data_IF_408953145088
#
_entry.id   IF_408953145088
#
_cell.length_a   1.000
_cell.length_b   1.000
_cell.length_c   1.000
_cell.angle_alpha   90.00
_cell.angle_beta   90.00
_cell.angle_gamma   90.00
#
_symmetry.space_group_name_H-M   'P 1'
#
loop_
_entity.id
_entity.type
_entity.pdbx_description
1 polymer ?
#
# COMPACT_ATOMS: atom_id res chain seq x y z
N UNK A 1 -22.40 -10.36 40.88
CA UNK A 1 -22.94 -11.07 39.75
C UNK A 1 -24.35 -10.82 39.54
N UNK A 2 -24.61 -9.56 38.95
CA UNK A 2 -25.72 -8.71 38.86
C UNK A 2 -26.21 -7.88 36.98
N UNK A 3 -25.80 -9.15 36.74
CA UNK A 3 -25.74 -8.42 34.53
C UNK A 3 -26.02 -9.69 33.78
N UNK A 4 -25.97 -10.68 34.01
CA UNK A 4 -26.75 -11.91 33.42
C UNK A 4 -27.88 -11.75 34.23
N UNK A 5 -28.93 -11.41 32.82
CA UNK A 5 -30.19 -11.17 33.54
C UNK A 5 -31.22 -13.24 32.96
N UNK A 6 -30.53 -14.32 33.84
CA UNK A 6 -30.62 -15.20 33.72
C UNK A 6 -30.52 -15.96 32.20
N UNK A 7 -30.00 -15.26 31.03
CA UNK A 7 -29.54 -16.08 30.13
C UNK A 7 -28.37 -15.41 30.04
N UNK A 8 -27.40 -16.90 29.94
CA UNK A 8 -26.08 -16.54 29.54
C UNK A 8 -25.83 -16.73 27.78
N UNK A 9 -26.06 -16.08 27.42
CA UNK A 9 -25.14 -15.90 25.93
C UNK A 9 -23.94 -15.58 25.70
N UNK A 10 -23.41 -16.30 24.47
CA UNK A 10 -21.77 -16.46 24.47
C UNK A 10 -21.40 -14.59 24.52
N UNK A 11 -22.52 -14.17 23.01
CA UNK A 11 -22.67 -12.41 23.03
C UNK A 11 -22.87 -11.71 24.13
N UNK A 12 -22.75 -12.23 25.31
CA UNK A 12 -22.24 -11.18 26.78
C UNK A 12 -21.62 -11.66 27.82
N UNK A 13 -20.87 -12.76 27.21
CA UNK A 13 -20.09 -13.14 27.50
C UNK A 13 -18.82 -12.50 27.12
N UNK A 14 -18.96 -12.48 25.78
CA UNK A 14 -17.81 -12.01 24.57
C UNK A 14 -17.88 -10.46 24.72
N UNK A 15 -19.22 -9.70 25.02
CA UNK A 15 -18.66 -8.79 25.79
C UNK A 15 -18.00 -8.08 27.35
N UNK A 16 -18.96 -8.99 28.27
CA UNK A 16 -17.96 -8.88 29.59
C UNK A 16 -16.58 -9.15 29.89
N UNK A 17 -16.03 -9.93 28.64
CA UNK A 17 -14.72 -10.32 28.60
C UNK A 17 -13.53 -9.04 27.92
N UNK A 18 -14.55 -8.80 26.99
CA UNK A 18 -13.45 -7.57 26.16
C UNK A 18 -12.83 -8.02 25.03
N UNK A 19 -13.36 -9.83 24.12
CA UNK A 19 -13.50 -10.80 23.65
C UNK A 19 -14.35 -9.73 22.03
N UNK A 20 -13.47 -10.09 21.35
CA UNK A 20 -14.11 -9.25 19.67
C UNK A 20 -15.12 -10.76 18.88
N UNK A 21 -16.61 -10.46 19.03
CA UNK A 21 -17.04 -12.00 18.33
C UNK A 21 -16.44 -11.88 16.92
N UNK A 22 -15.68 -13.40 16.23
CA UNK A 22 -15.22 -14.01 15.50
C UNK A 22 -16.36 -13.20 14.21
N UNK A 23 -17.69 -13.24 14.49
CA UNK A 23 -17.99 -12.75 13.00
C UNK A 23 -17.46 -11.31 12.98
N UNK A 24 -17.47 -10.28 13.69
CA UNK A 24 -17.04 -8.96 13.85
C UNK A 24 -15.64 -9.20 12.45
N UNK A 25 -14.76 -9.55 13.69
CA UNK A 25 -13.52 -9.71 13.00
C UNK A 25 -13.67 -10.19 11.24
N UNK A 26 -14.11 -11.21 10.95
CA UNK A 26 -14.33 -11.74 9.67
C UNK A 26 -15.21 -10.50 8.80
N UNK A 27 -16.18 -9.97 9.32
CA UNK A 27 -16.36 -9.29 8.65
C UNK A 27 -15.82 -7.71 8.07
N UNK A 28 -15.03 -7.20 9.35
CA UNK A 28 -13.92 -6.10 9.13
C UNK A 28 -13.53 -6.83 8.05
N UNK A 29 -12.94 -8.36 7.92
CA UNK A 29 -11.79 -8.44 7.06
C UNK A 29 -12.52 -8.67 5.51
N UNK A 30 -13.70 -8.96 5.56
CA UNK A 30 -14.09 -8.83 4.17
C UNK A 30 -14.30 -7.11 3.76
N UNK A 31 -14.58 -6.30 4.61
CA UNK A 31 -15.05 -4.75 4.11
C UNK A 31 -14.06 -4.84 3.79
N UNK A 32 -12.54 -5.04 4.23
CA UNK A 32 -11.03 -4.39 3.88
C UNK A 32 -10.48 -4.94 2.28
N UNK A 33 -11.40 -6.05 1.75
CA UNK A 33 -10.75 -7.09 0.66
C UNK A 33 -12.08 -6.71 -0.20
N UNK A 34 -12.86 -6.40 -0.01
CA UNK A 34 -14.16 -5.69 -0.99
C UNK A 34 -14.27 -3.96 -1.09
N UNK A 35 -13.19 -3.84 -0.18
CA UNK A 35 -12.77 -1.80 -0.62
C UNK A 35 -14.12 -1.22 -0.37
N UNK A 36 -14.68 -1.92 0.63
CA UNK A 36 -15.88 -0.93 1.13
C UNK A 36 -15.26 -0.03 2.50
N UNK A 37 -14.82 1.06 1.93
CA UNK A 37 -14.30 2.46 2.40
C UNK A 37 -15.31 2.57 4.10
N UNK A 38 -16.59 2.95 3.67
CA UNK A 38 -17.74 2.95 4.67
C UNK A 38 -17.91 2.11 5.55
N UNK A 39 -17.90 0.53 5.51
CA UNK A 39 -17.91 0.00 6.25
C UNK A 39 -16.93 -0.68 7.23
N UNK A 40 -15.53 0.00 6.51
CA UNK A 40 -14.06 0.25 6.86
C UNK A 40 -14.07 0.74 7.99
N UNK A 41 -14.50 1.98 7.77
CA UNK A 41 -14.60 3.18 9.02
C UNK A 41 -15.49 2.93 9.61
N UNK A 42 -17.17 2.48 9.49
CA UNK A 42 -18.02 2.04 10.68
C UNK A 42 -17.05 1.05 11.40
N UNK A 43 -16.60 -0.35 11.28
CA UNK A 43 -15.89 -1.09 11.72
C UNK A 43 -14.75 -0.54 13.00
N UNK A 44 -14.13 0.35 12.45
CA UNK A 44 -13.01 1.06 13.28
C UNK A 44 -13.80 1.82 14.19
N UNK A 45 -14.51 2.26 14.08
CA UNK A 45 -15.28 3.33 15.11
C UNK A 45 -15.81 2.44 16.39
N UNK A 46 -16.66 1.47 15.72
CA UNK A 46 -17.13 -0.12 16.69
C UNK A 46 -15.75 -0.31 17.42
N UNK A 47 -14.61 -0.14 16.87
CA UNK A 47 -13.42 -1.53 17.62
C UNK A 47 -12.69 -0.17 18.77
N UNK A 48 -12.69 0.93 18.27
CA UNK A 48 -11.95 1.92 18.95
C UNK A 48 -12.02 1.53 20.40
N UNK A 49 -13.05 1.20 20.87
CA UNK A 49 -13.24 0.91 21.98
C UNK A 49 -13.03 -0.09 23.05
N UNK A 50 -12.34 -0.98 21.87
CA UNK A 50 -11.54 -2.19 22.51
C UNK A 50 -9.81 -1.97 22.29
N UNK A 51 -9.12 -2.65 23.42
CA UNK A 51 -7.32 -2.35 23.27
C UNK A 51 -6.89 -3.15 22.12
N UNK A 52 -6.33 -2.00 21.52
CA UNK A 52 -5.89 -3.04 20.06
C UNK A 52 -4.88 -3.24 20.16
N UNK A 53 -4.09 -4.29 21.18
CA UNK A 53 -3.55 -4.89 21.24
C UNK A 53 -4.63 -6.62 20.73
N UNK A 54 -5.93 -6.31 21.76
CA UNK A 54 -6.59 -7.40 21.93
C UNK A 54 -7.28 -8.07 20.45
N UNK A 55 -7.69 -6.59 19.77
CA UNK A 55 -8.20 -6.47 18.32
C UNK A 55 -7.28 -7.22 17.74
N UNK A 56 -5.93 -6.63 17.40
CA UNK A 56 -4.84 -7.25 16.65
C UNK A 56 -4.55 -9.40 16.98
N UNK A 57 -4.71 -9.55 18.46
CA UNK A 57 -4.69 -10.57 18.29
C UNK A 57 -5.54 -11.77 17.75
N UNK A 58 -6.75 -11.06 17.66
CA UNK A 58 -8.18 -11.76 17.28
C UNK A 58 -7.99 -11.93 15.70
N UNK A 59 -7.85 -10.86 15.62
CA UNK A 59 -7.43 -10.59 13.55
C UNK A 59 -6.47 -11.60 12.95
N UNK A 60 -5.26 -11.74 13.89
CA UNK A 60 -4.32 -12.65 13.87
C UNK A 60 -4.38 -14.20 14.04
N UNK A 61 -5.66 -14.40 15.06
CA UNK A 61 -5.94 -15.90 15.36
C UNK A 61 -6.65 -16.13 14.29
N UNK A 62 -7.87 -15.31 13.65
CA UNK A 62 -8.60 -15.65 12.72
C UNK A 62 -7.95 -15.85 11.26
N UNK A 63 -6.61 -15.13 10.68
CA UNK A 63 -5.71 -15.26 9.76
C UNK A 63 -5.52 -16.81 9.77
N UNK A 64 -5.03 -16.71 10.95
CA UNK A 64 -4.17 -18.31 11.20
C UNK A 64 -4.87 -19.52 11.03
N UNK A 65 -6.05 -19.35 11.48
CA UNK A 65 -7.37 -20.68 11.76
C UNK A 65 -7.84 -20.69 9.62
N UNK A 66 -7.89 -19.22 9.12
CA UNK A 66 -8.06 -19.31 7.77
C UNK A 66 -6.93 -19.66 7.21
N UNK A 67 -5.83 -19.58 7.02
CA UNK A 67 -4.78 -20.00 6.57
C UNK A 67 -4.66 -21.36 6.12
N UNK A 68 -4.67 -22.16 7.83
CA UNK A 68 -4.71 -23.77 8.00
C UNK A 68 -5.75 -24.30 7.77
N UNK A 69 -6.90 -24.01 7.59
CA UNK A 69 -8.11 -24.22 6.71
C UNK A 69 -8.02 -24.77 5.31
N UNK A 70 -7.12 -23.59 5.09
CA UNK A 70 -6.87 -23.52 3.35
C UNK A 70 -8.46 -22.88 2.89
N UNK A 71 -8.67 -22.13 3.20
CA UNK A 71 -9.89 -21.34 3.00
C UNK A 71 -9.46 -20.40 1.60
N UNK A 72 -10.06 -19.72 0.91
CA UNK A 72 -10.11 -19.35 -0.65
C UNK A 72 -10.74 -18.00 -0.06
N UNK A 73 -10.51 -17.30 1.10
CA UNK A 73 -11.32 -15.86 1.13
C UNK A 73 -10.15 -14.80 0.75
N UNK A 74 -8.77 -15.42 0.95
CA UNK A 74 -7.26 -14.77 1.22
C UNK A 74 -6.54 -15.46 0.07
N UNK A 75 -6.32 -14.39 -0.65
CA UNK A 75 -4.98 -15.36 -1.50
C UNK A 75 -4.02 -15.61 -1.01
N UNK A 76 -2.77 -16.18 -1.33
CA UNK A 76 -0.89 -16.89 -0.91
C UNK A 76 -0.74 -15.05 -0.37
N UNK A 77 -0.61 -14.37 -1.52
CA UNK A 77 -0.26 -13.23 -1.31
C UNK A 77 -0.85 -12.31 -0.27
N UNK A 78 -1.98 -12.29 -0.26
CA UNK A 78 -2.75 -11.28 0.87
C UNK A 78 -2.42 -11.62 2.39
N UNK A 79 -2.10 -13.38 2.69
CA UNK A 79 -1.93 -14.77 3.80
C UNK A 79 -0.18 -13.53 4.22
N UNK A 80 0.53 -13.32 3.33
CA UNK A 80 2.04 -13.01 3.31
C UNK A 80 1.75 -11.19 3.99
N UNK A 81 1.30 -10.72 3.63
CA UNK A 81 0.93 -9.26 3.66
C UNK A 81 0.08 -8.63 4.80
N UNK A 82 -1.03 -9.61 5.36
CA UNK A 82 -1.82 -9.42 6.40
C UNK A 82 -0.74 -9.93 7.44
N UNK A 83 -0.44 -10.78 7.48
CA UNK A 83 0.58 -11.14 8.73
C UNK A 83 1.52 -10.65 8.98
N UNK A 84 2.54 -9.92 7.92
CA UNK A 84 3.18 -8.42 7.95
C UNK A 84 2.96 -7.66 8.67
N UNK A 85 1.98 -7.32 8.36
CA UNK A 85 0.97 -5.95 8.68
C UNK A 85 0.58 -5.83 10.25
N UNK A 86 -0.43 -6.99 10.33
CA UNK A 86 -0.62 -7.08 11.99
C UNK A 86 0.63 -7.17 12.48
N UNK A 87 1.72 -7.59 12.30
CA UNK A 87 3.05 -7.83 13.24
C UNK A 87 3.63 -6.78 13.19
N UNK A 88 3.41 -6.14 12.54
CA UNK A 88 3.98 -4.14 12.58
C UNK A 88 3.13 -3.36 13.65
N UNK A 89 1.72 -3.20 13.19
CA UNK A 89 1.08 -2.97 14.21
C UNK A 89 1.05 -3.15 15.47
N UNK A 90 1.33 -4.52 15.83
CA UNK A 90 1.33 -5.14 16.96
C UNK A 90 2.94 -4.69 17.87
N UNK A 91 3.96 -4.23 17.25
CA UNK A 91 5.04 -3.56 17.30
C UNK A 91 5.12 -1.34 17.49
N UNK A 92 3.62 -1.61 17.18
CA UNK A 92 3.10 -0.21 17.27
C UNK A 92 1.82 0.24 17.63
N UNK A 93 1.68 -0.63 18.71
CA UNK A 93 1.04 0.03 19.69
C UNK A 93 1.13 0.54 20.76
N UNK A 94 0.51 1.67 20.49
CA UNK A 94 1.02 3.42 21.48
C UNK A 94 -0.15 3.58 22.69
N UNK A 95 0.17 4.78 22.84
CA UNK A 95 -1.03 5.34 24.26
C UNK A 95 -2.54 5.61 23.34
N UNK A 96 -2.50 5.33 22.04
CA UNK A 96 -3.59 5.38 21.41
C UNK A 96 -4.16 4.40 20.70
N UNK A 97 -4.99 3.74 20.77
CA UNK A 97 -5.52 2.43 20.59
C UNK A 97 -6.32 2.28 19.20
N UNK A 98 -6.95 3.43 19.00
CA UNK A 98 -7.49 3.86 17.75
C UNK A 98 -6.32 4.25 16.89
N UNK A 99 -5.75 5.09 16.93
CA UNK A 99 -4.83 5.28 16.08
C UNK A 99 -4.22 4.38 15.76
N UNK A 100 -3.72 2.92 16.28
CA UNK A 100 -2.79 2.21 16.13
C UNK A 100 -3.70 1.45 14.82
N UNK A 101 -4.83 1.04 15.39
CA UNK A 101 -6.07 0.48 14.21
C UNK A 101 -6.25 1.37 13.15
N UNK A 102 -6.35 2.53 13.14
CA UNK A 102 -6.69 2.93 11.95
C UNK A 102 -5.74 3.03 10.96
N UNK A 103 -4.24 3.11 11.23
CA UNK A 103 -2.69 3.16 11.01
C UNK A 103 -2.90 1.52 10.05
N UNK A 104 -3.25 0.27 11.35
CA UNK A 104 -3.14 -1.19 10.72
C UNK A 104 -4.10 -0.96 9.24
N UNK A 105 -5.40 -0.86 9.81
CA UNK A 105 -6.71 -0.94 8.33
C UNK A 105 -6.45 -0.25 7.05
N UNK A 106 -5.60 1.04 7.14
CA UNK A 106 -5.10 1.27 5.77
C UNK A 106 -3.94 1.10 5.31
N UNK A 107 -3.43 0.65 6.20
CA UNK A 107 -1.89 -0.78 5.80
C UNK A 107 -2.75 -1.98 4.83
N UNK A 108 -3.85 -2.30 5.76
CA UNK A 108 -3.97 -3.67 5.08
C UNK A 108 -4.89 -3.39 3.82
N UNK A 109 -5.46 -1.89 3.56
CA UNK A 109 -6.30 -1.62 2.58
C UNK A 109 -5.07 -1.22 1.28
N UNK A 110 -4.33 -0.77 1.41
CA UNK A 110 -3.26 -0.53 0.63
C UNK A 110 -2.86 -1.89 0.34
N UNK A 111 -2.54 -3.19 0.90
CA UNK A 111 -2.32 -4.20 0.84
C UNK A 111 -2.96 -4.96 0.30
N UNK A 112 -3.95 -4.88 0.07
CA UNK A 112 -5.73 -5.15 -0.84
C UNK A 112 -5.77 -5.11 -1.84
N UNK A 113 -5.02 -3.54 -2.15
CA UNK A 113 -5.08 -3.43 -3.60
C UNK A 113 -4.01 -4.08 -5.11
N UNK A 114 -3.14 -4.63 -4.55
CA UNK A 114 -2.00 -4.77 -4.56
C UNK A 114 -2.57 -6.45 -5.58
N UNK A 115 -2.83 -6.37 -6.71
CA UNK A 115 -3.23 -7.73 -7.27
C UNK A 115 -2.02 -8.87 -7.13
N UNK A 116 -2.60 -9.89 -7.18
CA UNK A 116 -1.45 -10.88 -7.43
C UNK A 116 -1.40 -10.77 -9.03
N UNK A 117 0.06 -11.33 -9.41
CA UNK A 117 0.63 -11.25 -10.61
C UNK A 117 -0.54 -12.34 -11.61
N UNK A 118 -0.89 -13.41 -11.37
CA UNK A 118 -1.62 -14.43 -11.64
C UNK A 118 -2.72 -14.10 -11.59
N UNK A 119 -3.84 -13.31 -11.07
CA UNK A 119 -5.22 -12.73 -11.00
C UNK A 119 -5.40 -11.73 -12.24
N UNK A 120 -4.04 -11.17 -12.42
CA UNK A 120 -4.05 -10.08 -14.02
C UNK A 120 -4.03 -11.11 -15.20
N UNK A 121 -3.48 -11.91 -14.85
CA UNK A 121 -3.20 -13.18 -16.28
C UNK A 121 -4.53 -13.63 -16.71
N UNK A 122 -5.34 -14.52 -15.42
CA UNK A 122 -6.55 -14.45 -16.05
C UNK A 122 -7.56 -13.89 -16.58
N UNK A 123 -7.59 -12.46 -16.29
CA UNK A 123 -8.68 -11.41 -17.03
C UNK A 123 -8.09 -11.25 -17.89
N UNK A 124 -6.90 -11.49 -18.28
CA UNK A 124 -6.07 -11.52 -19.73
C UNK A 124 -6.39 -12.62 -20.72
N UNK A 125 -6.99 -13.86 -20.32
CA UNK A 125 -6.82 -15.26 -21.07
C UNK A 125 -8.13 -15.24 -21.25
N UNK A 126 -9.25 -14.58 -20.93
CA UNK A 126 -10.61 -15.03 -21.29
C UNK A 126 -11.22 -13.79 -22.10
N UNK A 127 -10.63 -13.13 -22.90
CA UNK A 127 -10.58 -12.00 -24.03
C UNK A 127 -9.99 -12.42 -25.28
N UNK A 128 -9.26 -13.68 -25.23
CA UNK A 128 -8.73 -13.98 -26.20
C UNK A 128 -8.80 -15.22 -26.68
N UNK A 129 -10.56 -16.23 -26.67
CA UNK A 129 -11.27 -16.96 -26.67
C UNK A 129 -11.92 -16.72 -28.37
N UNK A 130 -12.10 -16.30 -29.57
CA UNK A 130 -11.80 -16.74 -30.32
C UNK A 130 -10.88 -16.65 -31.81
N UNK A 131 -10.72 -17.66 -32.35
CA UNK A 131 -10.11 -17.95 -33.93
C UNK A 131 -8.86 -18.97 -33.55
N UNK A 132 -8.89 -20.22 -33.78
CA UNK A 132 -8.39 -21.10 -34.72
C UNK A 132 -6.97 -21.28 -34.53
N UNK A 133 -6.53 -22.42 -34.11
CA UNK A 133 -5.59 -23.30 -35.05
C UNK A 133 -4.98 -23.58 -36.56
N UNK A 134 -3.70 -24.23 -36.94
CA UNK A 134 -3.49 -25.59 -36.51
C UNK A 134 -2.24 -26.22 -36.89
N UNK A 135 -1.92 -27.13 -36.28
CA UNK A 135 -0.97 -28.22 -36.73
C UNK A 135 0.45 -28.87 -36.65
N UNK A 136 0.88 -29.04 -35.50
CA UNK A 136 1.51 -30.02 -35.20
C UNK A 136 2.61 -30.75 -36.05
N UNK A 137 4.03 -31.22 -35.37
CA UNK A 137 4.66 -32.33 -35.56
C UNK A 137 5.99 -32.20 -34.69
N UNK A 138 6.82 -33.19 -34.43
CA UNK A 138 7.38 -33.48 -32.69
C UNK A 138 8.92 -34.07 -32.92
N UNK A 139 9.44 -33.75 -31.59
CA UNK A 139 10.32 -33.52 -31.08
C UNK A 139 12.12 -33.03 -30.97
N UNK A 140 12.98 -33.21 -30.13
CA UNK A 140 13.18 -33.17 -28.77
C UNK A 140 14.11 -32.67 -28.21
N UNK A 141 13.73 -31.35 -27.00
CA UNK A 141 14.80 -30.25 -26.88
C UNK A 141 14.00 -29.27 -26.07
N UNK A 142 13.97 -29.46 -24.54
CA UNK A 142 14.02 -28.42 -23.29
C UNK A 142 13.78 -27.44 -23.54
N UNK A 143 12.38 -27.08 -23.50
CA UNK A 143 12.43 -25.04 -23.57
C UNK A 143 12.03 -24.51 -22.57
N UNK A 144 13.21 -24.13 -21.47
CA UNK A 144 13.18 -23.14 -20.99
C UNK A 144 12.00 -22.24 -20.82
N UNK A 145 10.99 -22.37 -19.71
CA UNK A 145 9.98 -21.82 -19.27
C UNK A 145 10.20 -20.22 -19.20
N UNK A 146 10.77 -19.61 -20.37
CA UNK A 146 10.55 -18.05 -20.19
C UNK A 146 9.00 -17.80 -20.30
N UNK A 147 8.18 -17.67 -19.52
CA UNK A 147 7.31 -16.61 -19.09
C UNK A 147 7.68 -15.43 -19.33
N UNK A 148 7.45 -14.76 -20.49
CA UNK A 148 7.65 -13.97 -20.53
C UNK A 148 6.83 -12.46 -19.94
N UNK A 149 7.41 -12.11 -19.12
CA UNK A 149 6.36 -11.53 -17.96
C UNK A 149 7.10 -10.04 -19.25
N UNK A 150 5.49 -9.40 -19.05
CA UNK A 150 5.64 -8.24 -19.72
C UNK A 150 6.53 -6.89 -19.10
N UNK A 151 7.38 -7.15 -19.70
CA UNK A 151 8.38 -6.53 -18.25
C UNK A 151 8.02 -4.96 -18.66
N UNK A 152 8.13 -4.11 -17.84
CA UNK A 152 7.95 -2.63 -17.57
C UNK A 152 9.32 -2.20 -18.37
N UNK A 153 9.35 -0.93 -18.69
CA UNK A 153 10.47 0.32 -19.11
C UNK A 153 11.42 0.08 -18.53
N UNK A 154 11.08 -0.14 -17.42
CA UNK A 154 12.63 -0.05 -16.40
C UNK A 154 13.17 -1.59 -15.66
N UNK A 155 12.57 -2.03 -16.33
CA UNK A 155 12.83 -3.92 -15.95
C UNK A 155 13.33 -4.18 -17.73
N UNK A 156 13.19 -3.48 -18.42
CA UNK A 156 13.62 -3.85 -20.09
C UNK A 156 15.31 -3.31 -19.93
N UNK A 157 15.01 -1.77 -19.35
CA UNK A 157 16.09 -1.35 -18.82
C UNK A 157 17.17 -1.76 -18.06
N UNK A 158 17.06 -2.30 -16.87
CA UNK A 158 17.36 -2.86 -15.71
C UNK A 158 18.30 -3.97 -16.93
N UNK A 159 17.58 -5.21 -17.53
CA UNK A 159 18.04 -5.99 -17.79
C UNK A 159 19.04 -5.87 -19.24
N UNK A 160 19.20 -4.83 -20.23
CA UNK A 160 19.69 -4.43 -21.06
C UNK A 160 21.31 -3.46 -20.31
N UNK A 161 21.08 -3.14 -18.84
CA UNK A 161 22.38 -2.99 -18.00
C UNK A 161 22.78 -3.66 -17.17
N UNK A 162 21.96 -5.12 -17.47
CA UNK A 162 22.91 -6.35 -16.90
C UNK A 162 23.31 -7.06 -18.17
N UNK A 163 23.14 -7.09 -19.42
CA UNK A 163 23.81 -7.34 -20.27
C UNK A 163 25.19 -6.70 -20.89
N UNK A 164 25.17 -6.00 -20.13
CA UNK A 164 26.40 -4.87 -20.31
C UNK A 164 27.17 -4.77 -19.03
N UNK A 165 26.74 -4.39 -18.04
CA UNK A 165 27.98 -4.54 -16.94
C UNK A 165 26.49 -4.94 -15.68
N UNK A 166 27.29 -5.66 -15.28
CA UNK A 166 27.09 -6.56 -14.17
C UNK A 166 26.56 -5.42 -12.80
N UNK A 167 27.89 -4.83 -12.28
CA UNK A 167 27.96 -4.29 -10.87
C UNK A 167 26.74 -2.93 -11.48
N UNK A 168 27.05 -2.08 -12.49
CA UNK A 168 26.12 -1.54 -12.61
C UNK A 168 24.78 -1.60 -12.66
N UNK A 169 24.50 -2.75 -13.45
CA UNK A 169 23.01 -2.76 -12.94
C UNK A 169 22.61 -2.84 -11.81
N UNK A 170 23.14 -4.03 -10.98
CA UNK A 170 23.33 -4.08 -9.27
C UNK A 170 23.17 -2.92 -8.38
N UNK A 171 23.84 -2.17 -9.21
CA UNK A 171 24.05 -0.75 -7.89
C UNK A 171 22.90 0.25 -8.76
N UNK A 172 22.15 0.17 -9.94
CA UNK A 172 21.32 0.78 -10.43
C UNK A 172 19.57 0.26 -10.00
N UNK A 173 19.78 -1.14 -9.43
CA UNK A 173 18.40 -1.45 -8.85
C UNK A 173 18.39 -1.67 -7.69
N UNK A 174 19.45 -2.03 -6.44
CA UNK A 174 19.40 -0.99 -5.52
C UNK A 174 19.25 0.54 -4.76
N UNK A 175 19.84 1.27 -6.28
CA UNK A 175 19.95 2.82 -6.02
C UNK A 175 18.37 3.39 -6.37
N UNK A 176 17.96 2.79 -7.33
CA UNK A 176 16.47 3.46 -8.09
C UNK A 176 15.19 2.50 -7.61
N UNK A 177 14.21 3.34 -7.81
CA UNK A 177 13.32 2.55 -8.15
C UNK A 177 12.05 3.25 -9.43
N UNK A 178 11.18 2.35 -9.96
CA UNK A 178 10.27 3.05 -11.26
C UNK A 178 9.06 3.55 -10.35
N UNK A 179 8.88 4.79 -11.16
CA UNK A 179 7.85 5.35 -10.68
C UNK A 179 6.40 5.67 -12.03
N UNK A 180 6.58 5.81 -13.03
CA UNK A 180 6.07 5.95 -14.06
C UNK A 180 7.20 5.70 -15.55
N UNK A 181 6.19 5.28 -16.55
CA UNK A 181 6.56 5.74 -17.69
C UNK A 181 5.45 6.44 -18.87
N UNK A 182 5.80 7.65 -18.59
CA UNK A 182 4.98 8.79 -19.84
C UNK A 182 5.18 10.04 -20.83
N UNK A 183 4.81 9.88 -21.74
CA UNK A 183 5.41 11.11 -22.56
C UNK A 183 6.63 10.77 -22.69
N UNK A 184 7.14 9.45 -23.29
CA UNK A 184 8.54 9.19 -23.72
C UNK A 184 9.54 9.53 -22.43
N UNK A 185 8.88 9.57 -21.19
CA UNK A 185 9.58 10.11 -20.30
C UNK A 185 9.65 8.82 -18.89
N UNK A 186 11.17 8.13 -18.99
CA UNK A 186 10.70 7.07 -17.89
C UNK A 186 11.39 8.14 -16.27
N UNK A 187 10.47 8.14 -15.67
CA UNK A 187 10.16 8.89 -13.88
C UNK A 187 10.65 7.63 -13.15
N UNK A 188 12.26 7.83 -12.30
CA UNK A 188 12.94 6.90 -11.48
C UNK A 188 13.01 7.90 -9.82
N UNK A 189 12.82 7.09 -8.56
CA UNK A 189 13.24 7.79 -7.58
C UNK A 189 14.99 7.43 -7.09
N UNK A 190 15.60 7.79 -7.07
CA UNK A 190 17.15 7.51 -6.38
C UNK A 190 17.16 7.83 -5.15
N UNK A 191 18.05 7.17 -4.05
CA UNK A 191 18.45 6.97 -2.79
C UNK A 191 19.78 6.89 -2.70
N UNK A 192 20.48 7.04 -3.66
CA UNK A 192 22.11 6.78 -4.17
C UNK A 192 22.80 7.58 -3.05
N UNK A 193 23.46 7.35 -2.07
CA UNK A 193 24.45 7.77 -1.96
C UNK A 193 25.95 7.56 -1.38
N UNK A 194 27.24 7.95 -1.76
CA UNK A 194 28.69 7.86 -1.60
C UNK A 194 29.17 6.99 -2.82
N UNK A 195 30.00 5.79 -2.88
CA UNK A 195 30.17 5.23 -4.10
C UNK A 195 29.20 4.74 -5.21
N UNK A 196 27.93 4.30 -5.08
CA UNK A 196 26.90 4.01 -5.34
C UNK A 196 26.66 4.93 -6.35
N UNK A 197 25.95 6.39 -6.00
CA UNK A 197 26.33 8.10 -6.56
C UNK A 197 27.30 7.87 -7.47
N UNK A 198 28.65 7.95 -7.16
CA UNK A 198 29.58 7.79 -8.08
C UNK A 198 29.65 6.84 -9.50
N UNK A 199 29.15 5.62 -9.14
CA UNK A 199 29.07 4.31 -9.62
C UNK A 199 28.05 4.79 -11.07
N UNK A 200 26.93 5.23 -10.03
CA UNK A 200 25.70 5.79 -11.15
C UNK A 200 25.72 6.30 -12.15
N UNK A 201 26.76 8.11 -11.50
CA UNK A 201 26.64 9.14 -12.79
C UNK A 201 27.97 8.85 -13.68
N UNK A 202 28.95 8.33 -13.54
CA UNK A 202 29.87 7.52 -14.12
C UNK A 202 29.11 6.40 -15.42
N UNK A 203 28.16 5.62 -15.00
CA UNK A 203 27.92 4.87 -15.99
C UNK A 203 26.02 5.21 -16.74
N UNK A 204 25.86 6.59 -16.28
CA UNK A 204 24.74 7.24 -16.49
C UNK A 204 24.45 7.40 -18.05
N UNK A 205 25.55 8.17 -18.62
CA UNK A 205 25.34 8.07 -19.91
C UNK A 205 25.24 6.67 -20.96
N UNK A 206 26.04 5.36 -20.66
CA UNK A 206 25.49 4.05 -21.10
C UNK A 206 24.45 3.57 -20.59
N UNK A 207 23.75 3.88 -19.40
CA UNK A 207 22.40 4.06 -18.96
C UNK A 207 21.07 4.44 -20.31
N UNK A 208 21.43 5.88 -20.30
CA UNK A 208 20.96 6.77 -21.54
C UNK A 208 20.94 5.83 -23.05
N UNK A 209 21.86 5.46 -23.30
CA UNK A 209 22.48 4.94 -24.49
C UNK A 209 21.65 3.37 -24.48
N UNK A 210 21.63 2.60 -23.40
CA UNK A 210 20.74 1.79 -23.81
C UNK A 210 18.93 1.39 -23.58
N UNK A 211 18.86 3.03 -22.67
CA UNK A 211 17.47 2.88 -23.21
C UNK A 211 17.12 3.69 -24.17
N UNK A 212 17.72 4.11 -24.67
CA UNK A 212 17.60 5.18 -25.96
C UNK A 212 17.54 4.12 -27.31
N UNK A 213 18.31 2.92 -26.87
CA UNK A 213 18.49 1.66 -27.90
C UNK A 213 17.45 0.40 -27.91
N UNK A 214 16.72 0.67 -27.02
CA UNK A 214 15.00 -0.10 -26.67
C UNK A 214 14.14 0.69 -27.08
N UNK A 215 13.91 2.33 -26.72
CA UNK A 215 12.50 2.55 -26.92
C UNK A 215 12.56 4.24 -27.94
N UNK A 216 14.24 3.72 -28.30
CA UNK A 216 13.70 5.27 -29.85
C UNK A 216 14.66 6.43 -29.04
N UNK A 217 15.30 7.29 -30.28
CA UNK A 217 16.18 8.73 -30.02
C UNK A 217 15.22 9.39 -28.76
N UNK A 218 13.64 9.59 -28.85
CA UNK A 218 13.23 10.69 -28.44
C UNK A 218 12.62 10.21 -26.89
N UNK A 219 13.46 9.25 -26.05
CA UNK A 219 12.97 8.86 -25.03
C UNK A 219 14.65 9.18 -23.93
N UNK A 220 13.40 10.18 -22.63
CA UNK A 220 14.43 10.34 -21.68
C UNK A 220 14.38 9.89 -20.03
N UNK A 221 14.96 10.26 -19.25
CA UNK A 221 15.19 9.17 -18.14
C UNK A 221 15.20 10.40 -16.98
N UNK A 222 14.31 10.65 -16.33
CA UNK A 222 14.05 11.82 -15.04
C UNK A 222 14.08 10.65 -13.78
N UNK A 223 15.23 11.50 -13.43
CA UNK A 223 15.79 11.31 -11.81
C UNK A 223 15.09 12.17 -10.69
N UNK A 224 14.27 11.52 -9.78
CA UNK A 224 14.07 12.17 -8.58
C UNK A 224 14.96 11.92 -7.45
N UNK A 225 14.63 12.68 -6.33
CA UNK A 225 15.06 11.94 -5.17
C UNK A 225 13.95 11.37 -4.67
N UNK A 226 14.32 10.03 -4.34
CA UNK A 226 13.74 9.40 -3.17
C UNK A 226 12.85 10.51 -1.95
N UNK A 227 11.82 10.93 -1.84
CA UNK A 227 10.71 11.46 -0.97
C UNK A 227 11.70 10.37 0.57
N UNK A 228 12.33 11.48 1.63
CA UNK A 228 12.46 11.27 2.71
C UNK A 228 10.87 11.25 3.17
N UNK A 229 10.28 11.09 3.53
CA UNK A 229 9.34 11.50 4.43
C UNK A 229 9.97 11.92 5.81
N UNK A 230 10.16 13.09 6.07
CA UNK A 230 11.02 13.62 7.36
C UNK A 230 9.94 13.60 8.12
N UNK A 231 9.64 12.70 9.46
CA UNK A 231 8.67 12.84 9.98
C UNK A 231 8.83 14.57 11.27
N UNK A 232 9.63 14.83 10.88
CA UNK A 232 9.87 16.31 12.13
C UNK A 232 9.18 17.24 11.08
N UNK A 233 8.56 16.87 9.51
CA UNK A 233 8.11 18.16 8.53
C UNK A 233 6.35 17.68 8.65
N UNK A 234 5.81 17.03 9.40
CA UNK A 234 4.59 16.53 9.72
C UNK A 234 3.91 16.93 10.99
N UNK A 235 5.30 17.40 12.19
CA UNK A 235 4.79 18.09 13.11
C UNK A 235 4.72 19.38 13.31
N UNK A 236 5.49 20.20 12.40
CA UNK A 236 5.66 21.83 11.89
C UNK A 236 4.16 21.92 11.72
N UNK A 237 2.99 20.99 11.47
CA UNK A 237 1.72 21.62 10.91
C UNK A 237 0.49 21.42 12.19
N UNK A 238 1.10 20.56 12.79
CA UNK A 238 0.42 20.36 14.04
C UNK A 238 0.61 21.14 15.59
N UNK A 239 1.59 22.30 14.98
CA UNK A 239 2.11 23.02 16.45
C UNK A 239 2.13 24.32 16.03
N UNK A 240 0.84 24.63 15.56
CA UNK A 240 0.65 25.99 15.91
C UNK A 240 -1.04 26.44 16.21
N UNK A 241 -1.12 25.92 17.31
CA UNK A 241 -2.41 26.58 18.21
C UNK A 241 -2.34 26.84 19.77
N UNK A 242 -2.39 28.03 19.61
CA UNK A 242 -1.95 28.70 20.74
C UNK A 242 -3.08 28.94 22.15
N UNK A 243 -2.39 28.19 23.07
CA UNK A 243 -3.44 27.91 24.21
C UNK A 243 -3.86 29.64 25.18
N UNK A 244 -4.92 29.21 25.51
CA UNK A 244 -6.15 30.04 26.12
C UNK A 244 -5.39 31.15 26.51
N UNK A 245 -5.79 32.47 26.62
CA UNK A 245 -5.85 33.41 27.29
C UNK A 245 -5.95 34.60 26.43
N UNK A 246 -7.28 35.33 25.68
CA UNK A 246 -7.71 36.59 25.33
C UNK A 246 -9.10 36.33 24.50
N UNK A 247 -10.67 36.38 25.73
CA UNK A 247 -11.21 36.17 24.86
C UNK A 247 -12.27 37.27 23.81
N UNK A 248 -11.82 38.10 24.37
CA UNK A 248 -12.19 39.67 23.87
C UNK A 248 -11.78 40.31 22.45
N UNK A 249 -10.95 39.73 21.84
CA UNK A 249 -10.23 40.59 20.56
C UNK A 249 -10.65 39.63 19.33
N UNK A 250 -10.94 38.78 19.39
CA UNK A 250 -11.59 37.53 18.17
C UNK A 250 -12.99 38.49 17.43
N UNK A 251 -14.52 38.65 18.44
CA UNK A 251 -15.25 39.12 17.89
C UNK A 251 -15.29 40.16 17.15
N UNK A 252 -14.46 41.49 17.37
CA UNK A 252 -14.25 42.53 16.69
C UNK A 252 -13.90 42.50 15.49
N UNK A 253 -12.90 41.61 14.73
CA UNK A 253 -12.47 41.59 13.75
C UNK A 253 -12.97 40.77 12.70
N UNK A 254 -13.83 39.86 13.26
CA UNK A 254 -14.81 38.85 12.88
C UNK A 254 -16.13 39.45 12.23
N UNK A 255 -16.69 40.90 13.45
CA UNK A 255 -17.65 42.16 12.86
C UNK A 255 -16.80 42.97 11.49
N UNK A 256 -15.49 43.66 11.48
CA UNK A 256 -15.62 43.79 10.36
C UNK A 256 -15.09 43.44 8.92
N UNK A 257 -15.16 42.21 9.12
CA UNK A 257 -15.28 41.42 7.88
C UNK A 257 -16.17 41.02 7.13
N UNK A 258 -17.33 40.77 8.44
CA UNK A 258 -18.81 40.67 7.91
C UNK A 258 -19.75 42.13 7.14
N UNK A 259 -19.06 43.21 7.67
CA UNK A 259 -19.70 44.90 7.22
C UNK A 259 -19.47 45.08 5.80
N UNK A 260 -18.10 44.23 5.29
CA UNK A 260 -17.06 44.33 3.83
C UNK A 260 -18.10 43.61 3.22
N UNK A 261 -18.99 42.29 3.43
CA UNK A 261 -19.32 41.64 2.67
C UNK A 261 -21.11 42.02 2.08
N UNK A 262 -21.48 42.99 2.68
CA UNK A 262 -22.93 43.77 1.85
C UNK A 262 -22.70 44.21 0.82
N UNK A 263 -21.51 44.49 -0.06
CA UNK A 263 -22.13 45.61 -0.96
C UNK A 263 -21.20 45.04 -2.43
N UNK A 264 -21.81 43.83 -2.79
CA UNK A 264 -21.61 43.36 -4.32
C UNK A 264 -22.98 42.58 -4.82
N UNK A 265 -23.44 42.83 -5.26
CA UNK A 265 -24.34 42.45 -6.43
C UNK A 265 -25.69 42.80 -6.79
N UNK A 266 -26.00 43.12 -7.83
CA UNK A 266 -25.82 43.28 -8.88
C UNK A 266 -25.54 44.59 -9.73
#
# INVERSE_FOLDING_TARGET
>A
IIFCQNEISISKITDMLGFLDPQKIKAFYQAILTKDKEKVFAYLEELQDYEASSVIDEMLFYLKESFFAKSTEFSTLIYERFFRILSKAKNMLCDDDGFTLCVMAFMMMEASHLKEIDAQIQEIKQENITNTTPKITPSPIMPNLEKKIEKNAYEILLDSIYDRDFDLAECFKQSTKFISFESNTLNISSNAQGQNRDTLNKGFKLIQELFKAKFGENVKINVQKALTIDENKLQSLTQELPNSENKNNIQSSINMLKEGAKKFDP
#
